data_IF_063407195818
#
_entry.id   IF_063407195818
#
_cell.length_a   1.000
_cell.length_b   1.000
_cell.length_c   1.000
_cell.angle_alpha   90.00
_cell.angle_beta   90.00
_cell.angle_gamma   90.00
#
_symmetry.space_group_name_H-M   'P 1'
#
loop_
_entity.id
_entity.type
_entity.pdbx_description
1 polymer ?
#
# COMPACT_ATOMS: atom_id res chain seq x y z
N UNK A 1 16.13 30.12 8.51
CA UNK A 1 15.11 29.16 7.25
C UNK A 1 14.20 29.69 6.88
N UNK A 2 13.43 29.58 5.44
CA UNK A 2 12.20 30.69 5.70
C UNK A 2 10.81 29.08 5.48
N UNK A 3 9.99 29.36 5.66
CA UNK A 3 8.61 28.15 5.09
C UNK A 3 8.51 28.28 4.45
N UNK A 4 8.38 27.66 3.06
CA UNK A 4 7.14 27.52 2.15
C UNK A 4 5.44 27.36 2.50
N UNK A 5 5.14 28.52 2.50
CA UNK A 5 3.18 28.70 2.80
C UNK A 5 2.52 27.70 1.71
N UNK A 6 2.98 28.01 0.11
CA UNK A 6 2.41 27.30 -0.70
C UNK A 6 2.20 25.96 -0.73
N UNK A 7 3.27 25.42 0.48
CA UNK A 7 3.35 24.02 0.02
C UNK A 7 3.04 23.09 1.55
N UNK A 8 2.69 24.98 2.34
CA UNK A 8 2.32 24.28 3.52
C UNK A 8 1.02 23.55 3.91
N UNK A 9 0.43 22.57 4.64
CA UNK A 9 -0.92 22.58 4.73
C UNK A 9 -1.23 22.09 6.18
N UNK A 10 -2.20 22.29 7.05
CA UNK A 10 -2.75 21.92 8.09
C UNK A 10 -3.75 20.65 8.22
N UNK A 11 -3.47 19.66 8.82
CA UNK A 11 -4.02 18.30 8.51
C UNK A 11 -4.12 18.35 10.25
N UNK A 12 -5.04 17.67 10.86
CA UNK A 12 -5.39 17.56 12.20
C UNK A 12 -6.22 15.75 12.10
N UNK A 13 -5.55 15.53 12.86
CA UNK A 13 -6.00 13.77 12.77
C UNK A 13 -6.82 13.57 14.37
N UNK A 14 -7.68 13.22 13.74
CA UNK A 14 -8.73 12.98 14.85
C UNK A 14 -9.87 11.90 14.66
N UNK A 15 -10.43 10.99 15.38
CA UNK A 15 -11.35 9.92 15.45
C UNK A 15 -12.69 10.71 15.96
N UNK A 16 -12.47 12.03 16.64
CA UNK A 16 -14.06 12.28 17.02
C UNK A 16 -14.71 12.77 15.91
N UNK A 17 -16.14 12.22 16.86
CA UNK A 17 -17.47 12.37 15.78
C UNK A 17 -17.25 14.13 15.41
N UNK A 18 -17.12 15.22 16.45
CA UNK A 18 -17.07 16.58 16.42
C UNK A 18 -15.29 16.84 16.09
N UNK A 19 -15.19 16.85 15.66
CA UNK A 19 -13.54 17.61 15.55
C UNK A 19 -13.37 19.21 15.48
N UNK A 20 -11.81 19.39 16.42
CA UNK A 20 -11.98 20.70 16.95
C UNK A 20 -11.75 20.99 15.93
N UNK A 21 -12.44 22.45 15.48
CA UNK A 21 -11.22 23.43 14.31
C UNK A 21 -10.35 24.00 14.55
N UNK A 22 -8.91 23.96 14.51
CA UNK A 22 -7.72 25.32 14.73
C UNK A 22 -7.67 25.79 13.71
N UNK A 23 -7.36 26.90 13.80
CA UNK A 23 -6.68 27.63 13.13
C UNK A 23 -5.43 27.88 13.04
N UNK A 24 -4.33 27.62 11.96
CA UNK A 24 -3.15 27.58 11.97
C UNK A 24 -2.50 28.72 11.01
N UNK A 25 -1.66 29.69 11.77
CA UNK A 25 -1.02 31.03 10.63
C UNK A 25 0.22 30.61 10.74
N UNK A 26 1.18 30.67 9.34
CA UNK A 26 2.21 30.68 9.34
C UNK A 26 2.78 31.75 8.59
N UNK A 27 3.91 33.00 9.15
CA UNK A 27 4.30 34.14 8.71
C UNK A 27 3.52 34.79 8.28
N UNK A 28 2.10 34.93 9.18
CA UNK A 28 0.67 36.15 9.18
C UNK A 28 0.10 35.27 8.22
N UNK A 29 0.06 34.19 7.23
CA UNK A 29 -0.91 33.73 6.48
C UNK A 29 -1.31 32.90 6.91
N UNK A 30 -2.67 32.53 7.23
CA UNK A 30 -3.32 31.15 6.89
C UNK A 30 -2.79 30.00 6.60
N UNK A 31 -2.85 29.09 7.14
CA UNK A 31 -2.61 27.63 6.03
C UNK A 31 -4.02 27.23 6.07
N UNK A 32 -3.81 26.62 4.58
CA UNK A 32 -5.35 25.68 3.98
C UNK A 32 -5.34 24.60 5.02
N UNK A 33 -6.35 24.04 5.34
CA UNK A 33 -6.48 22.79 6.26
C UNK A 33 -6.92 21.86 4.82
N UNK A 34 -6.60 20.71 4.94
CA UNK A 34 -6.54 19.49 3.87
C UNK A 34 -7.14 18.15 4.81
N UNK A 35 -8.49 17.44 4.17
CA UNK A 35 -8.48 16.23 4.71
C UNK A 35 -7.69 15.01 4.46
N UNK A 36 -6.50 15.26 3.78
CA UNK A 36 -5.68 14.46 3.43
C UNK A 36 -4.23 14.79 3.20
N UNK A 37 -3.30 14.06 3.64
CA UNK A 37 -1.84 15.00 3.46
C UNK A 37 -1.05 13.69 2.59
N UNK A 38 -0.22 13.85 1.38
CA UNK A 38 0.39 13.13 0.78
C UNK A 38 1.65 13.18 1.65
N UNK A 39 2.30 12.60 2.40
CA UNK A 39 3.99 12.55 2.85
C UNK A 39 4.91 11.16 2.51
N UNK A 40 5.35 11.14 1.45
CA UNK A 40 6.35 10.54 0.44
C UNK A 40 5.04 9.70 0.13
N UNK A 41 4.99 8.06 -0.07
CA UNK A 41 3.95 7.55 -0.80
C UNK A 41 3.06 6.82 0.31
N UNK A 42 2.99 7.83 1.56
CA UNK A 42 2.03 7.68 2.72
C UNK A 42 0.78 8.37 2.21
N UNK A 43 -0.47 7.84 2.48
CA UNK A 43 -1.26 9.37 2.49
C UNK A 43 -2.11 9.08 3.79
N UNK A 44 -2.18 10.00 4.51
CA UNK A 44 -2.81 10.24 5.98
C UNK A 44 -3.83 10.84 5.70
N UNK A 45 -4.93 10.33 6.28
CA UNK A 45 -6.10 10.86 6.11
C UNK A 45 -6.63 11.27 7.78
N UNK A 46 -7.13 12.57 7.78
CA UNK A 46 -7.28 13.89 8.90
C UNK A 46 -8.33 12.68 9.84
N UNK A 47 -9.38 11.92 9.00
CA UNK A 47 -9.81 10.33 10.33
C UNK A 47 -8.99 9.99 10.72
N UNK A 48 -7.84 9.40 10.11
CA UNK A 48 -7.05 8.15 10.65
C UNK A 48 -7.43 7.24 10.13
N UNK A 49 -8.47 7.23 8.85
CA UNK A 49 -9.11 5.87 7.87
C UNK A 49 -7.83 5.40 7.30
N UNK A 50 -6.79 4.17 6.68
CA UNK A 50 -6.15 3.81 5.91
C UNK A 50 -7.03 3.15 4.49
N UNK A 51 -8.31 3.21 4.07
CA UNK A 51 -8.92 2.36 3.21
C UNK A 51 -8.10 3.64 2.02
N UNK A 52 -8.05 4.68 2.08
CA UNK A 52 -8.31 5.39 0.73
C UNK A 52 -6.49 5.08 0.14
N UNK A 53 -5.59 5.24 1.43
CA UNK A 53 -4.07 4.79 1.18
C UNK A 53 -4.26 3.35 0.88
N UNK A 54 -4.64 2.44 1.25
CA UNK A 54 -4.58 1.02 1.17
C UNK A 54 -5.15 0.79 -0.54
N UNK A 55 -6.63 1.24 -0.89
CA UNK A 55 -6.96 1.12 -2.37
C UNK A 55 -5.71 1.95 -3.33
N UNK A 56 -4.98 3.22 -2.77
CA UNK A 56 -3.95 3.71 -3.86
C UNK A 56 -3.21 3.01 -4.33
N UNK A 57 -2.36 2.05 -2.75
CA UNK A 57 -1.29 1.32 -3.25
C UNK A 57 -1.74 -0.38 -4.08
N UNK A 58 -2.80 -0.74 -3.49
CA UNK A 58 -3.40 -1.57 -3.96
C UNK A 58 -3.37 -1.62 -5.67
N UNK A 59 -4.17 -0.33 -5.62
CA UNK A 59 -4.10 -0.14 -7.21
C UNK A 59 -2.52 0.05 -8.27
N UNK A 60 -1.73 0.47 -7.62
CA UNK A 60 -0.15 0.76 -7.99
C UNK A 60 0.18 -0.57 -8.07
N UNK A 61 0.09 -1.65 -7.62
CA UNK A 61 0.39 -2.82 -6.99
C UNK A 61 0.41 -3.91 -7.83
N UNK A 62 -1.40 -3.84 -8.18
CA UNK A 62 -1.68 -4.40 -9.73
C UNK A 62 -1.82 -3.66 -10.72
N UNK A 63 -1.46 -2.38 -10.70
CA UNK A 63 -0.71 -2.03 -12.25
C UNK A 63 0.60 -2.55 -12.44
N UNK A 64 1.87 -2.72 -11.43
CA UNK A 64 2.93 -2.89 -11.74
C UNK A 64 2.91 -4.73 -11.88
N UNK A 65 2.04 -5.35 -11.62
CA UNK A 65 1.03 -6.92 -11.63
C UNK A 65 0.92 -7.06 -13.47
N UNK A 66 0.02 -6.10 -13.64
CA UNK A 66 -0.23 -6.13 -15.29
C UNK A 66 1.11 -6.21 -15.80
N UNK A 67 1.44 -5.25 -15.64
CA UNK A 67 3.19 -5.25 -16.28
C UNK A 67 3.98 -6.10 -16.45
N UNK A 68 4.15 -6.80 -15.26
CA UNK A 68 4.72 -8.71 -15.58
C UNK A 68 4.10 -9.24 -15.92
N UNK A 69 2.63 -9.31 -16.05
CA UNK A 69 1.53 -10.37 -16.90
C UNK A 69 2.18 -10.23 -18.57
N UNK A 70 1.96 -8.98 -18.38
CA UNK A 70 1.75 -8.54 -19.76
C UNK A 70 3.13 -8.50 -20.97
N UNK A 71 4.46 -7.99 -20.10
CA UNK A 71 5.71 -7.66 -20.60
C UNK A 71 6.63 -9.40 -20.28
N UNK A 72 6.59 -9.89 -19.44
CA UNK A 72 6.98 -10.81 -18.59
C UNK A 72 6.65 -12.22 -18.89
N UNK A 73 5.43 -12.36 -19.98
CA UNK A 73 4.91 -13.72 -19.95
C UNK A 73 5.88 -14.83 -20.39
N UNK A 74 6.28 -14.43 -21.22
CA UNK A 74 7.58 -15.51 -21.96
C UNK A 74 9.12 -15.77 -21.23
N UNK A 75 9.25 -14.27 -19.81
CA UNK A 75 10.10 -15.08 -19.04
C UNK A 75 10.56 -16.28 -18.18
N UNK A 76 11.29 -16.75 -18.12
CA UNK A 76 11.26 -17.98 -16.66
C UNK A 76 10.62 -17.46 -15.83
N UNK A 77 10.45 -18.55 -15.05
CA UNK A 77 9.66 -18.49 -14.02
C UNK A 77 10.75 -17.66 -12.88
N UNK A 78 11.80 -18.17 -12.86
CA UNK A 78 13.00 -16.88 -11.47
C UNK A 78 12.91 -15.64 -12.02
N UNK A 79 12.56 -15.28 -13.35
CA UNK A 79 12.32 -13.76 -13.47
C UNK A 79 11.12 -13.18 -13.37
N UNK A 80 10.30 -13.75 -13.78
CA UNK A 80 8.76 -13.24 -13.35
C UNK A 80 8.80 -13.26 -11.51
N UNK A 81 9.05 -14.60 -10.95
CA UNK A 81 9.12 -14.37 -9.42
C UNK A 81 9.77 -13.22 -8.82
N UNK A 82 11.26 -13.11 -8.97
CA UNK A 82 12.14 -12.06 -8.89
C UNK A 82 11.49 -10.41 -9.53
N UNK A 83 10.81 -10.23 -10.69
CA UNK A 83 10.49 -9.17 -10.96
C UNK A 83 9.15 -8.95 -10.14
N UNK A 84 8.30 -9.84 -9.54
CA UNK A 84 7.09 -10.01 -8.36
C UNK A 84 7.69 -9.44 -7.26
N UNK A 85 8.73 -10.10 -6.80
CA UNK A 85 9.21 -9.26 -5.41
C UNK A 85 9.88 -8.10 -5.52
N UNK A 86 10.60 -7.63 -6.61
CA UNK A 86 10.69 -6.58 -6.35
C UNK A 86 10.21 -5.36 -6.98
N UNK A 87 9.12 -5.31 -7.54
CA UNK A 87 8.40 -4.58 -7.96
C UNK A 87 6.68 -4.56 -7.21
N UNK A 88 6.30 -5.77 -6.69
CA UNK A 88 5.21 -5.73 -6.02
C UNK A 88 5.16 -5.83 -4.66
N UNK A 89 5.58 -6.66 -4.38
CA UNK A 89 6.17 -7.30 -2.76
C UNK A 89 6.68 -5.69 -2.66
N UNK A 90 8.10 -5.33 -3.19
CA UNK A 90 8.57 -3.92 -2.42
C UNK A 90 7.43 -2.66 -2.02
N UNK A 91 6.15 -2.56 -2.82
CA UNK A 91 5.25 -1.57 -2.30
C UNK A 91 4.38 -1.94 -1.66
N UNK A 92 4.00 -3.13 -1.23
CA UNK A 92 2.75 -4.13 -0.13
C UNK A 92 3.47 -3.91 1.22
N UNK A 93 4.90 -4.17 1.11
CA UNK A 93 5.62 -4.28 2.40
C UNK A 93 6.17 -3.00 3.31
N UNK A 94 6.58 -1.84 2.26
CA UNK A 94 6.70 -0.63 2.82
C UNK A 94 5.89 0.22 3.15
N UNK A 95 4.09 -0.10 2.45
CA UNK A 95 3.54 0.47 3.19
C UNK A 95 3.05 0.02 4.46
N UNK A 96 2.86 -1.47 4.52
CA UNK A 96 2.75 -2.38 5.91
C UNK A 96 2.81 -1.96 7.56
N UNK A 97 4.05 -1.16 7.25
CA UNK A 97 4.48 -0.41 8.33
C UNK A 97 3.99 0.70 8.92
N UNK A 98 2.98 1.32 8.32
CA UNK A 98 2.32 2.21 8.39
C UNK A 98 0.64 2.45 9.09
N UNK A 99 0.26 1.25 8.56
CA UNK A 99 -1.63 0.67 9.06
C UNK A 99 -1.11 -0.12 10.33
N UNK A 100 -1.99 -0.46 11.34
CA UNK A 100 -2.00 -1.29 11.94
C UNK A 100 -2.24 -2.69 11.93
N UNK A 101 -1.95 -3.73 12.05
CA UNK A 101 -2.16 -5.05 11.41
C UNK A 101 -3.39 -5.79 11.80
N UNK A 102 -4.37 -5.25 12.67
CA UNK A 102 -5.97 -6.10 13.14
C UNK A 102 -6.68 -5.43 11.97
N UNK A 103 -6.41 -4.57 11.36
CA UNK A 103 -7.64 -4.55 10.27
C UNK A 103 -7.49 -5.80 9.48
N UNK A 104 -8.29 -7.01 9.44
CA UNK A 104 -8.07 -8.23 8.77
C UNK A 104 -8.31 -8.10 7.22
N UNK A 105 -9.76 -6.66 6.76
CA UNK A 105 -10.05 -6.92 5.72
C UNK A 105 -8.97 -6.76 4.58
N UNK A 106 -7.65 -5.28 5.38
CA UNK A 106 -6.97 -4.91 4.54
C UNK A 106 -5.80 -5.98 4.51
N UNK A 107 -5.62 -6.62 5.57
CA UNK A 107 -4.59 -7.63 5.86
C UNK A 107 -4.88 -8.87 4.08
N UNK A 108 -6.00 -8.87 3.82
CA UNK A 108 -6.62 -10.03 2.97
C UNK A 108 -6.39 -9.35 1.27
N UNK A 109 -6.63 -8.51 1.45
CA UNK A 109 -6.53 -7.61 -0.09
C UNK A 109 -5.17 -7.32 -0.22
N UNK A 110 -4.49 -7.34 0.54
CA UNK A 110 -3.15 -6.96 0.03
C UNK A 110 -2.04 -8.41 -0.25
N UNK A 111 -3.17 -9.70 0.98
CA UNK A 111 -2.70 -10.79 0.57
C UNK A 111 -3.18 -11.54 -0.91
N UNK A 112 -4.26 -11.25 -1.61
CA UNK A 112 -5.06 -11.08 -2.50
C UNK A 112 -4.44 -10.49 -3.46
N UNK A 113 -3.48 -9.75 -3.78
CA UNK A 113 -3.14 -9.02 -4.81
C UNK A 113 -1.38 -10.00 -4.80
N UNK A 114 -0.86 -10.11 -3.79
CA UNK A 114 0.06 -10.91 -3.57
C UNK A 114 0.17 -12.22 -4.41
N UNK A 115 -1.08 -12.47 -3.96
CA UNK A 115 -1.54 -14.03 -4.34
C UNK A 115 -2.02 -14.63 -5.72
N UNK A 116 -2.62 -13.01 -6.71
CA UNK A 116 -2.84 -12.72 -7.57
C UNK A 116 -1.71 -13.43 -8.49
N UNK A 117 -1.56 -14.47 -9.36
CA UNK A 117 -1.00 -15.00 -10.07
C UNK A 117 0.56 -14.64 -10.58
N UNK A 118 1.32 -14.70 -10.09
CA UNK A 118 2.76 -14.52 -10.60
C UNK A 118 2.37 -15.70 -11.29
N UNK A 119 2.26 -16.67 -11.31
CA UNK A 119 1.71 -17.49 -12.76
C UNK A 119 0.71 -17.50 -13.43
N UNK A 120 1.19 -17.58 -14.46
CA UNK A 120 -0.02 -17.40 -15.51
C UNK A 120 -0.53 -18.69 -15.71
N UNK A 121 -1.00 -19.63 -15.13
CA UNK A 121 -1.92 -20.74 -14.78
C UNK A 121 -3.06 -20.73 -14.07
N UNK A 122 -3.84 -20.45 -14.99
CA UNK A 122 -5.35 -20.25 -14.83
C UNK A 122 -6.35 -21.66 -14.22
N UNK A 123 -5.81 -22.76 -14.53
CA UNK A 123 -5.85 -24.13 -14.66
C UNK A 123 -6.87 -24.18 -13.45
N UNK A 124 -8.07 -24.78 -13.25
CA UNK A 124 -9.32 -24.71 -12.33
C UNK A 124 -8.71 -26.15 -11.36
N UNK A 125 -7.81 -26.81 -11.69
CA UNK A 125 -7.92 -27.55 -10.44
C UNK A 125 -5.92 -27.01 -9.94
N UNK A 126 -5.72 -25.87 -9.96
CA UNK A 126 -4.48 -25.52 -9.74
C UNK A 126 -4.95 -24.52 -8.04
N UNK A 127 -4.63 -24.47 -7.03
CA UNK A 127 -4.75 -24.27 -5.69
C UNK A 127 -3.65 -23.35 -6.12
N UNK A 128 -3.95 -21.66 -5.65
CA UNK A 128 -3.48 -20.89 -5.18
C UNK A 128 -2.43 -20.99 -3.92
N UNK A 129 -2.57 -21.71 -2.65
CA UNK A 129 -1.66 -22.25 -2.15
C UNK A 129 -0.47 -23.30 -2.51
N UNK A 130 -0.78 -24.28 -3.23
CA UNK A 130 0.13 -24.69 -3.83
C UNK A 130 1.43 -24.12 -4.76
N UNK A 131 0.69 -23.83 -5.32
CA UNK A 131 1.87 -22.65 -6.59
C UNK A 131 2.68 -21.74 -5.52
N UNK A 132 1.93 -21.48 -4.82
CA UNK A 132 2.62 -20.10 -3.21
C UNK A 132 3.79 -20.63 -2.95
N UNK A 133 3.58 -22.02 -2.41
CA UNK A 133 4.38 -22.83 -1.81
C UNK A 133 5.42 -23.27 -2.72
N UNK A 134 4.95 -23.66 -3.70
CA UNK A 134 6.12 -24.18 -4.83
C UNK A 134 6.73 -22.94 -5.49
N UNK A 135 6.51 -22.04 -5.15
CA UNK A 135 7.54 -20.73 -5.38
C UNK A 135 8.23 -19.64 -4.34
N UNK A 136 7.93 -20.60 -2.87
CA UNK A 136 8.84 -20.05 -2.03
C UNK A 136 8.01 -18.70 -1.72
N UNK A 137 7.09 -18.63 -1.35
CA UNK A 137 6.36 -17.00 -1.25
C UNK A 137 5.84 -17.46 0.09
N UNK A 138 6.30 -16.30 0.75
CA UNK A 138 6.08 -16.60 2.39
C UNK A 138 4.46 -15.57 2.25
N UNK A 139 3.84 -16.06 3.64
CA UNK A 139 2.41 -15.17 3.98
C UNK A 139 2.96 -13.66 4.61
N UNK A 140 1.92 -12.26 3.64
CA UNK A 140 2.31 -11.39 4.58
C UNK A 140 2.31 -10.92 5.91
N UNK A 141 1.59 -11.97 6.36
CA UNK A 141 1.19 -12.11 7.94
C UNK A 141 2.38 -12.58 8.53
N UNK A 142 3.32 -13.48 7.86
CA UNK A 142 4.08 -14.40 8.42
C UNK A 142 5.69 -14.28 8.68
N UNK A 143 5.49 -12.51 7.26
CA UNK A 143 6.68 -11.38 7.05
C UNK A 143 7.08 -10.16 7.80
N UNK A 144 5.40 -9.93 8.94
CA UNK A 144 5.05 -8.87 9.91
C UNK A 144 5.71 -8.58 10.91
N UNK A 145 6.11 -9.61 11.36
CA UNK A 145 6.39 -10.17 12.81
C UNK A 145 7.94 -8.87 12.32
N UNK A 146 8.05 -8.55 13.28
CA UNK A 146 9.36 -8.37 13.93
C UNK A 146 9.79 -9.04 14.97
N UNK A 147 11.06 -10.31 14.66
CA UNK A 147 11.42 -10.74 16.09
C UNK A 147 12.78 -9.94 16.81
#
# INVERSE_FOLDING_TARGET
MTINSFKTQLVSFTRAHSPITSTCTICNQPVTKSPMYKYLDARLSSDLAWNTHLTHILSIANRSLGYIRCNLKLAPPSVQQLAHTTLVRSQLEYTSYIWPPWQHSLVTNIEAVQNGAIFSDYSRDTSITSLRINSNLDLFSSRRTLS
#
